data_IF_376372502788
#
_entry.id   IF_376372502788
#
_cell.length_a   1.000
_cell.length_b   1.000
_cell.length_c   1.000
_cell.angle_alpha   90.00
_cell.angle_beta   90.00
_cell.angle_gamma   90.00
#
_symmetry.space_group_name_H-M   'P 1'
#
loop_
_entity.id
_entity.type
_entity.pdbx_description
1 polymer ?
#
# COMPACT_ATOMS: atom_id res chain seq x y z
N UNK A 1 12.80 17.71 -9.46
CA UNK A 1 11.87 17.87 -10.71
C UNK A 1 10.42 17.32 -11.00
N UNK A 2 10.69 16.06 -10.34
CA UNK A 2 9.31 15.26 -10.35
C UNK A 2 8.83 15.04 -9.04
N UNK A 3 9.05 15.20 -7.78
CA UNK A 3 8.99 15.81 -6.57
C UNK A 3 8.71 17.13 -6.02
N UNK A 4 8.85 17.92 -7.08
CA UNK A 4 8.40 19.40 -7.63
C UNK A 4 6.72 19.31 -8.30
N UNK A 5 6.85 18.58 -9.42
CA UNK A 5 5.62 18.01 -10.28
C UNK A 5 4.26 17.79 -9.46
N UNK A 6 5.54 16.23 -8.79
CA UNK A 6 4.04 15.85 -7.46
C UNK A 6 3.62 17.25 -6.56
N UNK A 7 4.19 17.43 -5.71
CA UNK A 7 3.87 19.16 -5.14
C UNK A 7 2.68 20.07 -6.04
N UNK A 8 2.70 20.14 -7.08
CA UNK A 8 1.61 20.83 -7.75
C UNK A 8 0.78 20.34 -8.02
N UNK A 9 0.97 18.85 -8.35
CA UNK A 9 -0.79 17.56 -8.38
C UNK A 9 -0.95 18.27 -7.20
N UNK A 10 -0.70 18.03 -5.83
CA UNK A 10 -1.37 17.68 -5.12
C UNK A 10 -1.61 19.44 -4.41
N UNK A 11 -1.15 20.45 -4.44
CA UNK A 11 -1.59 21.59 -4.40
C UNK A 11 -2.45 21.73 -5.02
N UNK A 12 -2.78 21.48 -6.00
CA UNK A 12 -4.06 21.84 -7.00
C UNK A 12 -5.23 21.21 -6.78
N UNK A 13 -4.88 19.52 -6.62
CA UNK A 13 -6.04 18.75 -6.14
C UNK A 13 -6.68 19.61 -4.65
N UNK A 14 -6.17 20.08 -3.77
CA UNK A 14 -6.03 20.51 -2.29
C UNK A 14 -6.98 21.70 -2.87
N UNK A 15 -6.71 22.62 -3.70
CA UNK A 15 -7.21 23.67 -3.91
C UNK A 15 -8.70 23.56 -4.17
N UNK A 16 -8.55 22.96 -5.16
CA UNK A 16 -10.42 22.54 -5.76
C UNK A 16 -11.19 21.57 -4.67
N UNK A 17 -10.49 20.40 -4.11
CA UNK A 17 -11.12 19.50 -3.25
C UNK A 17 -10.40 19.25 -1.91
N UNK A 18 -10.21 19.96 -0.95
CA UNK A 18 -9.77 20.06 -0.01
C UNK A 18 -9.34 18.57 1.00
N UNK A 19 -10.54 17.70 0.82
CA UNK A 19 -10.90 16.58 1.44
C UNK A 19 -10.82 15.30 0.34
N UNK A 20 -10.28 15.18 -0.60
CA UNK A 20 -10.38 14.53 -1.71
C UNK A 20 -8.45 14.18 -1.09
N UNK A 21 -8.48 12.57 -0.97
CA UNK A 21 -7.22 11.90 -0.60
C UNK A 21 -6.40 11.77 -1.96
N UNK A 22 -5.12 12.50 -2.00
CA UNK A 22 -3.69 11.79 -2.90
C UNK A 22 -3.59 10.65 -2.41
N UNK A 23 -3.79 10.02 -3.06
CA UNK A 23 -3.60 8.16 -3.52
C UNK A 23 -2.25 7.75 -4.41
N UNK A 24 -1.61 7.17 -4.21
CA UNK A 24 -0.23 6.49 -5.11
C UNK A 24 -0.38 5.38 -4.57
N UNK A 25 0.11 4.36 -6.29
CA UNK A 25 0.26 2.95 -5.93
C UNK A 25 1.63 2.30 -6.73
N UNK A 26 3.41 3.08 -6.25
CA UNK A 26 3.91 3.41 -6.76
C UNK A 26 4.76 1.51 -6.99
N UNK A 27 5.62 1.18 -7.78
CA UNK A 27 6.93 0.16 -7.76
C UNK A 27 7.35 0.18 -6.71
N UNK A 28 8.21 -0.77 -5.66
CA UNK A 28 9.05 -0.73 -4.91
C UNK A 28 10.34 0.09 -5.11
N UNK A 29 10.94 1.24 -3.98
CA UNK A 29 11.85 1.59 -3.99
C UNK A 29 12.76 0.54 -3.15
N UNK A 30 14.05 0.91 -3.89
CA UNK A 30 14.43 2.33 -4.52
C UNK A 30 14.37 2.04 -6.19
N UNK A 31 13.69 0.99 -6.58
CA UNK A 31 13.60 0.89 -8.00
C UNK A 31 13.09 2.09 -8.43
N UNK A 32 12.00 2.28 -7.91
CA UNK A 32 10.65 2.88 -8.32
C UNK A 32 11.47 4.46 -8.46
N UNK A 33 12.08 4.84 -7.59
CA UNK A 33 12.67 6.02 -8.18
C UNK A 33 14.02 5.82 -9.28
N UNK A 34 14.47 5.25 -9.62
CA UNK A 34 16.15 4.90 -10.36
C UNK A 34 15.31 4.88 -11.81
N UNK A 35 14.01 4.26 -12.08
CA UNK A 35 13.75 3.62 -13.10
C UNK A 35 12.78 4.47 -13.81
N UNK A 36 11.73 5.02 -12.62
CA UNK A 36 10.59 6.68 -12.99
C UNK A 36 10.77 7.33 -11.98
N UNK A 37 11.88 7.86 -11.33
CA UNK A 37 11.96 8.89 -10.87
C UNK A 37 10.86 9.02 -9.52
N UNK A 38 10.28 8.01 -9.40
CA UNK A 38 9.24 7.80 -8.24
C UNK A 38 9.83 7.63 -6.25
N UNK A 39 10.24 9.19 -6.19
CA UNK A 39 11.05 9.01 -4.73
C UNK A 39 9.56 9.28 -4.10
N UNK A 40 8.56 8.16 -4.00
CA UNK A 40 7.96 8.40 -2.97
C UNK A 40 8.07 8.47 -1.58
N UNK A 41 8.77 7.71 -1.17
CA UNK A 41 9.41 7.72 0.98
C UNK A 41 9.20 9.49 0.67
N UNK A 42 9.98 10.25 0.20
CA UNK A 42 10.06 11.76 -0.20
C UNK A 42 8.79 12.78 -0.14
N UNK A 43 7.68 11.99 -0.77
CA UNK A 43 6.28 12.72 -1.65
C UNK A 43 5.51 12.30 0.03
N UNK A 44 5.43 11.16 0.62
CA UNK A 44 5.03 10.67 2.07
C UNK A 44 5.73 11.84 2.69
N UNK A 45 6.96 11.49 2.83
CA UNK A 45 7.46 12.28 4.37
C UNK A 45 7.11 13.62 4.15
N UNK A 46 6.87 14.38 2.85
CA UNK A 46 6.33 16.07 2.65
C UNK A 46 5.26 15.97 3.06
N UNK A 47 4.36 14.88 2.88
CA UNK A 47 2.70 15.45 2.68
C UNK A 47 1.77 15.45 1.94
N UNK A 48 2.84 15.12 0.33
CA UNK A 48 2.05 15.33 -0.95
C UNK A 48 1.30 14.04 -1.55
N UNK A 49 1.99 12.60 -0.82
CA UNK A 49 1.14 11.54 -0.99
C UNK A 49 -0.08 10.97 0.69
N UNK A 50 -1.08 10.58 1.00
CA UNK A 50 -1.77 10.95 1.91
C UNK A 50 -1.78 9.00 1.77
N UNK A 51 -2.15 8.77 0.66
CA UNK A 51 -2.31 7.01 0.91
C UNK A 51 -1.40 6.32 0.14
N UNK A 52 0.11 5.65 0.44
CA UNK A 52 0.79 5.37 -0.35
C UNK A 52 0.39 3.43 -0.66
N UNK A 53 0.32 2.66 -1.43
CA UNK A 53 0.09 1.76 -1.84
C UNK A 53 1.05 0.97 -2.45
N UNK A 54 2.47 0.91 -1.99
CA UNK A 54 3.56 0.25 -2.95
C UNK A 54 3.01 -1.28 -3.54
N UNK A 55 3.56 -1.77 -5.00
CA UNK A 55 3.37 -3.31 -5.33
C UNK A 55 4.45 -3.85 -4.78
N UNK A 56 3.84 -4.27 -3.50
CA UNK A 56 4.34 -5.81 -2.79
C UNK A 56 4.43 -6.78 -3.46
N UNK A 57 4.33 -6.76 -5.05
CA UNK A 57 4.31 -8.20 -5.64
C UNK A 57 4.96 -9.03 -5.51
N UNK A 58 4.74 -10.12 -4.72
CA UNK A 58 5.61 -10.92 -4.21
C UNK A 58 5.33 -12.49 -4.67
N UNK A 59 5.50 -13.24 -5.11
CA UNK A 59 4.95 -15.11 -5.29
C UNK A 59 5.76 -15.95 -3.92
N UNK A 60 6.73 -15.81 -3.15
CA UNK A 60 7.10 -16.25 -1.81
C UNK A 60 7.04 -15.12 -0.90
N UNK A 61 6.55 -15.76 0.41
CA UNK A 61 6.39 -15.22 1.20
C UNK A 61 7.50 -14.55 2.01
N UNK A 62 9.02 -14.95 2.30
CA UNK A 62 10.02 -14.58 2.43
C UNK A 62 10.57 -12.97 1.86
N UNK A 63 9.88 -13.24 0.32
CA UNK A 63 10.71 -12.16 -0.26
C UNK A 63 9.68 -10.62 0.03
N UNK A 64 8.46 -11.44 0.37
CA UNK A 64 7.13 -10.12 0.29
C UNK A 64 7.77 -9.36 2.17
N UNK A 65 7.90 -10.31 3.06
CA UNK A 65 8.40 -9.94 4.33
C UNK A 65 9.51 -9.09 4.05
N UNK A 66 10.87 -9.62 3.54
CA UNK A 66 11.78 -8.62 2.79
C UNK A 66 11.50 -6.91 2.85
N UNK A 67 10.46 -7.20 1.91
CA UNK A 67 10.22 -5.97 1.12
C UNK A 67 9.29 -5.08 2.10
N UNK A 68 8.58 -5.73 3.01
CA UNK A 68 7.49 -5.22 3.65
C UNK A 68 8.77 -4.79 5.09
N UNK A 69 9.28 -4.84 5.05
CA UNK A 69 10.29 -4.98 6.51
C UNK A 69 11.09 -3.51 6.14
N UNK A 70 11.85 -3.51 5.02
CA UNK A 70 12.86 -2.56 4.00
C UNK A 70 11.50 -0.94 3.69
N UNK A 71 9.82 -1.69 4.00
CA UNK A 71 9.88 -0.12 4.15
C UNK A 71 9.01 0.44 5.13
N UNK A 72 8.74 -0.46 6.07
CA UNK A 72 8.20 -0.19 7.44
C UNK A 72 9.28 0.32 8.33
N UNK A 73 9.94 -0.48 8.27
CA UNK A 73 11.72 -0.23 9.32
C UNK A 73 12.81 1.17 8.78
N UNK A 74 12.65 1.48 7.04
CA UNK A 74 13.80 1.96 7.10
C UNK A 74 12.85 3.56 6.25
N UNK A 75 12.11 3.14 5.19
CA UNK A 75 11.60 3.69 3.95
C UNK A 75 10.29 4.65 4.38
N UNK A 76 9.71 4.57 5.27
CA UNK A 76 8.42 5.53 5.78
C UNK A 76 9.00 5.62 7.02
N UNK A 77 8.81 6.84 7.95
CA UNK A 77 8.51 7.53 9.08
C UNK A 77 7.48 6.40 9.83
N UNK A 78 7.60 6.09 11.30
CA UNK A 78 6.50 5.51 12.17
C UNK A 78 5.66 6.17 12.18
N UNK A 79 5.48 7.77 12.01
CA UNK A 79 4.47 8.79 12.38
C UNK A 79 3.39 8.56 10.98
N UNK A 80 4.06 8.21 9.68
CA UNK A 80 3.55 8.09 8.81
C UNK A 80 2.87 6.87 8.37
N UNK A 81 3.26 5.54 9.16
CA UNK A 81 2.63 4.37 9.10
C UNK A 81 1.15 4.03 8.78
N UNK A 82 0.58 5.08 9.25
CA UNK A 82 -1.15 4.93 8.91
C UNK A 82 -1.25 5.08 8.10
N UNK A 83 -0.50 5.90 6.58
CA UNK A 83 -0.86 5.85 5.37
C UNK A 83 -0.32 4.90 4.56
N UNK A 84 0.35 3.61 5.16
CA UNK A 84 0.95 2.77 4.22
C UNK A 84 -0.03 1.66 4.15
N UNK A 85 -0.23 1.25 2.37
CA UNK A 85 -1.40 0.36 2.62
C UNK A 85 -0.36 -0.95 1.72
N UNK A 86 0.34 -1.80 1.91
CA UNK A 86 1.06 -2.91 1.00
C UNK A 86 0.30 -3.45 -0.13
N UNK A 87 0.75 -3.00 -1.37
CA UNK A 87 -0.28 -3.82 -2.42
C UNK A 87 0.13 -5.38 -2.40
N UNK A 88 -0.84 -5.84 -2.27
CA UNK A 88 -0.58 -7.72 -2.60
C UNK A 88 -1.45 -8.21 -3.51
N UNK A 89 -1.08 -9.01 -4.17
CA UNK A 89 -0.98 -9.43 -5.75
C UNK A 89 -1.92 -10.85 -5.40
N UNK A 90 -3.24 -10.77 -5.89
CA UNK A 90 -4.47 -11.57 -6.06
C UNK A 90 -4.08 -12.49 -7.07
N UNK A 91 -4.31 -11.80 -8.60
CA UNK A 91 -4.13 -12.19 -9.80
C UNK A 91 -3.42 -11.53 -10.81
N UNK A 92 -2.59 -12.45 -11.15
CA UNK A 92 -1.93 -12.15 -12.42
C UNK A 92 -2.00 -12.88 -13.62
N UNK A 93 -2.64 -12.93 -14.75
CA UNK A 93 -2.87 -14.20 -15.63
C UNK A 93 -3.55 -15.67 -14.99
N UNK A 94 -2.58 -16.34 -15.04
CA UNK A 94 -2.87 -17.66 -14.50
C UNK A 94 -2.49 -17.42 -12.89
N UNK A 95 -2.01 -17.13 -12.76
CA UNK A 95 -1.61 -16.90 -11.09
C UNK A 95 -2.91 -16.49 -9.75
N UNK A 96 -2.63 -17.03 -8.72
CA UNK A 96 -3.43 -16.78 -7.49
C UNK A 96 -2.36 -17.02 -6.46
N UNK A 97 -2.21 -16.41 -5.74
CA UNK A 97 -1.75 -16.95 -4.24
C UNK A 97 -2.51 -18.31 -3.60
N UNK A 98 -2.02 -19.10 -3.17
CA UNK A 98 -2.46 -19.80 -2.17
C UNK A 98 -2.87 -19.43 -0.89
N UNK A 99 -4.10 -19.94 -0.34
CA UNK A 99 -4.61 -19.20 0.75
C UNK A 99 -4.24 -19.37 2.07
N UNK A 100 -2.96 -19.96 2.34
CA UNK A 100 -1.94 -20.25 3.47
C UNK A 100 -1.15 -18.90 3.07
N UNK A 101 -0.87 -18.63 1.77
CA UNK A 101 0.43 -17.23 1.65
C UNK A 101 -0.48 -16.15 1.40
N UNK A 102 -1.93 -15.74 1.47
CA UNK A 102 -2.34 -14.49 1.46
C UNK A 102 -2.59 -14.78 3.09
N UNK A 103 -3.35 -15.78 3.70
CA UNK A 103 -3.01 -15.32 5.37
C UNK A 103 -1.69 -14.50 5.71
N UNK A 104 -0.72 -15.08 4.84
CA UNK A 104 0.41 -14.87 6.34
C UNK A 104 1.07 -13.63 5.94
N UNK A 105 1.01 -13.06 4.19
CA UNK A 105 0.77 -11.83 3.46
C UNK A 105 0.07 -10.89 4.85
N UNK A 106 -1.12 -11.06 5.13
CA UNK A 106 -2.28 -10.48 6.23
C UNK A 106 -1.25 -9.94 7.12
N UNK A 107 -2.24 -11.11 7.94
CA UNK A 107 -0.82 -11.91 8.99
C UNK A 107 0.42 -10.39 9.38
N UNK A 108 1.72 -10.96 8.89
CA UNK A 108 2.41 -10.06 8.55
C UNK A 108 2.31 -8.68 8.76
N UNK A 109 1.30 -8.11 7.79
CA UNK A 109 1.14 -6.41 7.54
C UNK A 109 0.89 -5.96 9.23
N UNK A 110 -0.15 -6.77 9.65
CA UNK A 110 -0.35 -6.77 11.11
C UNK A 110 0.91 -6.65 12.48
N UNK A 111 1.76 -7.53 11.90
CA UNK A 111 2.69 -7.75 13.27
C UNK A 111 3.37 -5.92 12.91
N UNK A 112 4.18 -5.69 11.79
CA UNK A 112 4.36 -4.39 11.57
C UNK A 112 2.98 -3.19 11.91
N UNK A 113 2.17 -3.38 12.36
CA UNK A 113 0.77 -2.03 12.69
C UNK A 113 0.99 -1.64 11.35
N UNK A 114 0.39 -2.50 10.48
CA UNK A 114 0.07 -1.96 8.66
C UNK A 114 -1.67 -2.54 9.28
N UNK A 115 -2.44 -1.27 9.58
CA UNK A 115 -3.61 -1.39 9.48
C UNK A 115 -4.33 -2.05 8.42
N UNK A 116 -4.03 -2.13 7.28
CA UNK A 116 -4.96 -2.37 6.41
C UNK A 116 -3.83 -2.73 4.94
N UNK A 117 -3.85 -3.62 3.54
CA UNK A 117 -3.88 -3.58 2.37
C UNK A 117 -4.56 -3.10 1.11
N UNK A 118 -4.35 -3.08 -0.28
CA UNK A 118 -4.81 -3.02 -0.85
C UNK A 118 -4.79 -4.29 -1.69
N UNK A 119 -5.67 -4.66 -2.48
CA UNK A 119 -5.62 -6.09 -3.23
C UNK A 119 -5.39 -6.08 -5.07
N UNK A 120 -4.69 -6.64 -5.38
CA UNK A 120 -4.47 -6.25 -6.88
C UNK A 120 -5.29 -7.81 -7.30
N UNK A 121 -6.19 -7.63 -8.14
CA UNK A 121 -7.14 -6.53 -8.33
C UNK A 121 -8.21 -7.24 -7.84
N UNK A 122 -9.38 -6.48 -7.82
CA UNK A 122 -10.71 -7.10 -7.57
C UNK A 122 -11.06 -8.51 -8.49
N UNK A 123 -11.08 -8.98 -9.48
CA UNK A 123 -11.45 -10.32 -9.73
C UNK A 123 -11.15 -11.69 -8.64
N UNK A 124 -9.66 -10.86 -8.11
CA UNK A 124 -8.64 -12.04 -7.87
C UNK A 124 -9.39 -12.38 -6.22
N UNK A 125 -10.12 -11.51 -5.64
CA UNK A 125 -11.11 -11.53 -4.68
C UNK A 125 -12.10 -12.57 -4.51
N UNK A 126 -12.48 -12.74 -5.74
CA UNK A 126 -14.08 -13.76 -6.24
C UNK A 126 -13.28 -15.22 -5.57
N UNK A 127 -11.65 -15.50 -5.62
CA UNK A 127 -10.96 -16.87 -5.06
C UNK A 127 -11.44 -16.89 -3.39
N UNK A 128 -11.38 -15.80 -2.94
CA UNK A 128 -11.09 -16.27 -1.52
C UNK A 128 -12.15 -15.58 -0.57
N UNK A 129 -13.74 -15.43 -1.17
CA UNK A 129 -14.28 -14.61 -0.50
C UNK A 129 -14.83 -14.99 0.94
N UNK A 130 -14.85 -16.03 1.34
CA UNK A 130 -14.51 -16.69 2.85
C UNK A 130 -13.66 -16.05 3.77
N UNK A 131 -12.32 -16.54 2.86
CA UNK A 131 -11.18 -16.07 3.53
C UNK A 131 -11.14 -15.30 4.13
N UNK A 132 -11.49 -13.80 2.96
CA UNK A 132 -10.86 -12.63 3.28
C UNK A 132 -12.16 -12.08 4.49
N UNK A 133 -14.26 -12.44 3.84
CA UNK A 133 -14.82 -11.78 5.00
C UNK A 133 -14.82 -12.67 6.48
N UNK A 134 -14.78 -13.92 6.20
CA UNK A 134 -14.67 -14.91 7.76
C UNK A 134 -13.67 -15.00 8.45
N UNK A 135 -12.54 -15.10 7.83
CA UNK A 135 -11.56 -14.94 8.40
C UNK A 135 -10.75 -14.27 8.59
N UNK A 136 -9.91 -13.19 7.50
CA UNK A 136 -9.00 -11.89 7.48
C UNK A 136 -9.74 -10.72 7.79
N UNK A 137 -11.33 -10.65 8.19
CA UNK A 137 -12.04 -9.25 8.24
C UNK A 137 -13.24 -9.76 8.55
N UNK A 138 -13.21 -10.59 9.28
CA UNK A 138 -14.31 -10.85 10.39
C UNK A 138 -15.14 -9.88 11.19
N UNK A 139 -15.98 -9.07 10.50
CA UNK A 139 -16.77 -7.72 11.26
C UNK A 139 -16.52 -6.63 10.27
N UNK A 140 -17.03 -5.65 11.04
CA UNK A 140 -17.21 -4.52 10.28
C UNK A 140 -15.85 -3.22 10.04
N UNK A 141 -15.19 -3.78 8.52
CA UNK A 141 -13.94 -2.74 8.55
C UNK A 141 -14.37 -1.58 7.96
N UNK A 142 -13.69 0.11 8.03
CA UNK A 142 -14.17 1.12 8.14
C UNK A 142 -13.00 1.61 7.50
N UNK A 143 -13.06 2.44 5.92
CA UNK A 143 -11.49 3.05 5.77
C UNK A 143 -11.12 3.81 6.72
N UNK A 144 -9.92 3.98 6.71
CA UNK A 144 -9.10 4.54 7.73
C UNK A 144 -9.42 6.07 7.45
N UNK A 145 -9.52 6.76 8.09
CA UNK A 145 -9.76 8.14 8.46
C UNK A 145 -8.55 8.98 8.36
N UNK A 146 -7.88 9.33 7.17
CA UNK A 146 -6.64 10.01 6.55
C UNK A 146 -6.33 10.93 6.59
N UNK A 147 -7.92 11.56 7.01
CA UNK A 147 -7.72 13.63 6.63
C UNK A 147 -7.90 14.44 8.21
N UNK A 148 -7.80 13.22 9.44
CA UNK A 148 -7.40 13.96 10.53
C UNK A 148 -5.87 13.92 11.27
N UNK A 149 -5.29 15.31 10.89
CA UNK A 149 -4.49 15.56 11.49
C UNK A 149 -3.80 15.56 13.08
#
# INVERSE_FOLDING_TARGET
LMTDFMRKIYESVKSVKPKVIVSMAPSIYPWAKEEYLQDWPEWVKRGYVELICPQLYRYEFDRYKIALEEISDGQIQNKDLNKFYPGILLKVGNYYPSREYLRQMVEENRKHNINGEVFFFYEGLKKYPDLIRDSLYNGKVNFPDLLEK
#
